data_IF_798873254444
#
_entry.id   IF_798873254444
#
_cell.length_a   1.000
_cell.length_b   1.000
_cell.length_c   1.000
_cell.angle_alpha   90.00
_cell.angle_beta   90.00
_cell.angle_gamma   90.00
#
_symmetry.space_group_name_H-M   'P 1'
#
loop_
_entity.id
_entity.type
_entity.pdbx_description
1 polymer ?
#
# COMPACT_ATOMS: atom_id res chain seq x y z
N UNK A 1 35.21 -26.22 -30.92
CA UNK A 1 34.20 -26.35 -30.85
C UNK A 1 33.70 -24.69 -29.73
N UNK A 2 32.87 -24.31 -30.32
CA UNK A 2 32.76 -22.78 -29.06
C UNK A 2 31.99 -23.15 -27.51
N UNK A 3 32.77 -22.63 -26.57
CA UNK A 3 31.99 -22.66 -25.46
C UNK A 3 31.17 -21.80 -25.35
N UNK A 4 30.49 -21.81 -24.50
CA UNK A 4 29.67 -20.77 -23.79
C UNK A 4 29.12 -19.23 -24.12
N UNK A 5 28.54 -19.94 -25.39
CA UNK A 5 27.40 -19.29 -25.55
C UNK A 5 26.05 -18.51 -24.88
N UNK A 6 25.41 -20.18 -24.65
CA UNK A 6 24.23 -20.25 -24.06
C UNK A 6 24.34 -19.73 -22.55
N UNK A 7 25.31 -20.54 -21.87
CA UNK A 7 25.40 -20.15 -20.45
C UNK A 7 25.37 -18.77 -20.43
N UNK A 8 26.29 -17.60 -21.37
CA UNK A 8 26.24 -16.59 -20.71
C UNK A 8 24.91 -15.77 -20.45
N UNK A 9 24.40 -16.10 -21.54
CA UNK A 9 22.31 -15.66 -22.14
C UNK A 9 21.82 -16.44 -20.93
N UNK A 10 22.26 -17.60 -20.46
CA UNK A 10 20.92 -18.08 -18.81
C UNK A 10 21.76 -16.71 -17.64
N UNK A 11 22.80 -16.83 -17.69
CA UNK A 11 23.24 -15.53 -16.41
C UNK A 11 22.29 -14.22 -16.22
N UNK A 12 22.54 -13.80 -18.37
CA UNK A 12 21.65 -12.62 -18.10
C UNK A 12 20.69 -12.82 -17.81
N UNK A 13 19.85 -13.21 -18.15
CA UNK A 13 18.25 -14.04 -18.06
C UNK A 13 18.05 -13.89 -16.22
N UNK A 14 18.90 -14.37 -15.58
CA UNK A 14 18.88 -14.63 -13.93
C UNK A 14 19.32 -13.26 -13.59
N UNK A 15 19.71 -12.12 -14.22
CA UNK A 15 20.44 -10.84 -13.34
C UNK A 15 19.21 -9.97 -14.24
N UNK A 16 18.23 -10.27 -14.85
CA UNK A 16 17.30 -9.35 -14.80
C UNK A 16 16.37 -8.80 -13.63
N UNK A 17 16.35 -7.97 -12.52
CA UNK A 17 15.47 -7.24 -11.72
C UNK A 17 14.58 -7.75 -12.31
N UNK A 18 13.81 -8.66 -11.74
CA UNK A 18 12.12 -7.90 -10.69
C UNK A 18 11.41 -7.45 -11.51
N UNK A 19 10.35 -7.87 -11.83
CA UNK A 19 8.97 -7.78 -12.44
C UNK A 19 8.97 -6.06 -11.89
N UNK A 20 8.47 -5.18 -12.53
CA UNK A 20 7.89 -3.63 -12.43
C UNK A 20 6.76 -4.10 -11.48
N UNK A 21 6.76 -4.04 -10.08
CA UNK A 21 5.43 -4.12 -9.52
C UNK A 21 4.97 -2.62 -9.37
N UNK A 22 3.72 -3.13 -10.26
CA UNK A 22 2.80 -1.87 -10.52
C UNK A 22 2.17 -1.87 -9.08
N UNK A 23 3.13 -0.24 -8.61
CA UNK A 23 2.90 0.19 -7.13
C UNK A 23 0.93 0.70 -7.42
N UNK A 24 0.29 -0.06 -6.01
CA UNK A 24 -1.41 0.44 -5.80
C UNK A 24 -1.05 1.73 -5.48
N UNK A 25 -1.98 2.69 -5.73
CA UNK A 25 -2.65 4.00 -5.48
C UNK A 25 -3.60 3.94 -4.28
N UNK A 26 -3.06 5.01 -3.30
CA UNK A 26 -4.14 5.53 -2.31
C UNK A 26 -4.45 6.73 -2.62
N UNK A 27 -5.77 7.59 -3.42
CA UNK A 27 -6.02 8.13 -3.48
C UNK A 27 -6.86 8.72 -2.50
N UNK A 28 -6.79 10.09 -1.98
CA UNK A 28 -7.63 11.45 -0.44
C UNK A 28 -8.10 12.05 -1.46
N UNK A 29 -9.55 12.07 -1.72
CA UNK A 29 -10.00 13.40 -1.54
C UNK A 29 -10.39 14.14 -0.90
N UNK A 30 -9.94 15.25 -0.22
CA UNK A 30 -9.65 16.23 1.15
C UNK A 30 -10.74 17.40 0.64
N UNK A 31 -11.01 17.87 1.75
CA UNK A 31 -11.65 19.43 1.71
C UNK A 31 -10.79 20.26 0.89
N UNK A 32 -9.27 20.51 1.35
CA UNK A 32 -7.83 20.82 0.48
C UNK A 32 -7.52 20.57 -0.61
N UNK A 33 -8.07 19.35 -1.24
CA UNK A 33 -7.45 19.03 -2.49
C UNK A 33 -7.40 17.63 -2.58
N UNK A 34 -7.09 16.94 -3.64
CA UNK A 34 -7.19 15.30 -3.89
C UNK A 34 -5.41 15.33 -4.02
N UNK A 35 -5.05 14.32 -2.76
CA UNK A 35 -3.87 13.80 -2.70
C UNK A 35 -3.63 12.30 -2.90
N UNK A 36 -2.71 11.95 -3.94
CA UNK A 36 -2.26 10.74 -4.31
C UNK A 36 -1.08 9.83 -3.80
N UNK A 37 -1.13 8.90 -3.21
CA UNK A 37 -0.08 8.06 -2.43
C UNK A 37 0.67 6.58 -3.08
N UNK A 38 1.83 6.73 -3.75
CA UNK A 38 1.72 5.22 -4.04
C UNK A 38 2.24 4.34 -2.70
N UNK A 39 2.07 2.89 -2.91
CA UNK A 39 2.28 1.62 -1.81
C UNK A 39 3.71 2.49 -1.69
N UNK A 40 4.63 2.31 -2.29
CA UNK A 40 5.88 3.02 -2.16
C UNK A 40 6.35 4.02 -0.92
N UNK A 41 5.51 5.11 -1.50
CA UNK A 41 5.73 6.34 -0.43
C UNK A 41 5.02 5.45 0.68
N UNK A 42 3.96 5.11 0.47
CA UNK A 42 2.85 4.81 2.07
C UNK A 42 4.14 3.88 3.18
N UNK A 43 4.87 2.82 2.54
CA UNK A 43 5.71 2.16 3.13
C UNK A 43 6.99 2.79 3.74
N UNK A 44 7.66 3.91 3.07
CA UNK A 44 8.77 4.55 3.10
C UNK A 44 8.07 5.73 4.38
N UNK A 45 6.64 5.92 4.60
CA UNK A 45 6.22 7.14 5.28
C UNK A 45 6.82 7.22 6.82
N UNK A 46 7.18 8.08 7.37
CA UNK A 46 7.81 8.25 8.75
C UNK A 46 6.67 7.25 9.97
N UNK A 47 5.73 7.53 9.41
CA UNK A 47 4.62 7.05 10.65
C UNK A 47 4.47 5.53 10.50
N UNK A 48 5.04 5.07 8.97
CA UNK A 48 4.55 3.53 9.12
C UNK A 48 5.00 2.89 9.66
N UNK A 49 4.16 2.00 10.75
CA UNK A 49 4.74 1.11 11.90
C UNK A 49 4.41 -0.21 11.48
N UNK A 50 4.63 -1.64 12.22
CA UNK A 50 4.42 -2.84 12.06
C UNK A 50 3.45 -2.79 13.34
N UNK A 51 2.47 -3.70 13.10
CA UNK A 51 0.92 -4.08 13.90
C UNK A 51 0.82 -5.93 13.73
N UNK A 52 0.89 -6.32 14.83
CA UNK A 52 0.08 -8.10 14.69
C UNK A 52 -1.37 -7.48 15.09
N UNK A 53 -2.24 -8.13 14.25
CA UNK A 53 -3.47 -8.41 14.45
C UNK A 53 -3.95 -9.71 14.94
N UNK A 54 -4.25 -10.20 15.46
CA UNK A 54 -4.42 -11.46 16.29
C UNK A 54 -5.48 -12.10 15.52
N UNK A 55 -5.80 -12.93 15.18
CA UNK A 55 -6.97 -13.71 14.84
C UNK A 55 -7.78 -12.68 13.67
N UNK A 56 -7.30 -12.23 12.76
CA UNK A 56 -7.20 -11.29 11.38
C UNK A 56 -8.64 -12.04 10.88
N UNK A 57 -9.84 -10.83 11.02
CA UNK A 57 -10.98 -11.30 10.39
C UNK A 57 -11.07 -11.90 9.15
N UNK A 58 -10.08 -11.19 7.66
CA UNK A 58 -10.15 -11.83 6.53
C UNK A 58 -9.59 -13.43 6.97
N UNK A 59 -8.22 -13.59 7.13
CA UNK A 59 -7.51 -14.53 6.71
C UNK A 59 -7.86 -15.64 8.11
N UNK A 60 -8.66 -15.22 9.24
CA UNK A 60 -8.87 -16.05 10.52
C UNK A 60 -7.74 -16.49 11.33
N UNK A 61 -6.14 -16.37 10.99
CA UNK A 61 -5.21 -16.23 11.64
C UNK A 61 -4.27 -14.86 12.38
N UNK A 62 -3.54 -15.17 13.01
CA UNK A 62 -2.51 -13.94 13.61
C UNK A 62 -1.50 -13.22 12.40
N UNK A 63 -2.09 -12.47 11.82
CA UNK A 63 -1.43 -11.84 10.73
C UNK A 63 -0.58 -10.13 11.33
N UNK A 64 0.47 -10.16 10.70
CA UNK A 64 1.85 -9.11 10.82
C UNK A 64 1.64 -8.04 9.64
N UNK A 65 0.97 -6.85 9.86
CA UNK A 65 1.09 -5.78 8.83
C UNK A 65 2.11 -4.54 8.92
N UNK A 66 2.39 -4.07 8.10
CA UNK A 66 3.02 -2.55 8.36
C UNK A 66 1.93 -1.31 7.28
N UNK A 67 1.93 -0.49 8.39
CA UNK A 67 0.67 0.16 7.93
C UNK A 67 0.97 1.90 8.36
N UNK A 68 0.33 2.71 7.80
CA UNK A 68 0.34 4.43 8.39
C UNK A 68 -1.01 4.15 8.77
N UNK A 69 -1.04 5.38 9.72
CA UNK A 69 -2.20 5.54 10.82
C UNK A 69 -2.79 6.82 9.83
N UNK A 70 -4.15 6.43 9.89
CA UNK A 70 -4.60 7.46 8.48
C UNK A 70 -5.00 8.85 9.04
N UNK A 71 -4.92 8.96 10.18
CA UNK A 71 -5.04 10.46 10.81
C UNK A 71 -3.70 11.31 10.52
N UNK A 72 -2.80 10.47 10.14
CA UNK A 72 -1.49 11.00 9.64
C UNK A 72 -1.60 11.63 8.28
N UNK A 73 -2.38 11.27 6.85
CA UNK A 73 -2.71 11.68 6.13
C UNK A 73 -3.91 12.45 6.09
N UNK A 74 -4.91 12.16 6.83
CA UNK A 74 -5.91 13.22 6.66
C UNK A 74 -5.78 15.17 7.39
N UNK A 75 -4.83 15.16 6.42
CA UNK A 75 -4.89 17.05 6.60
C UNK A 75 -6.00 17.84 6.80
N UNK A 76 -6.39 18.46 7.39
CA UNK A 76 -8.03 19.73 7.46
C UNK A 76 -9.30 18.96 7.48
N UNK A 77 -9.09 17.43 7.92
CA UNK A 77 -10.47 16.88 7.84
C UNK A 77 -10.96 17.00 9.66
N UNK A 78 -12.00 17.36 10.03
CA UNK A 78 -12.17 17.51 11.31
C UNK A 78 -13.45 16.05 11.74
N UNK A 79 -13.47 16.26 13.08
CA UNK A 79 -14.33 14.62 13.67
C UNK A 79 -15.48 14.72 12.94
N UNK A 80 -16.39 15.76 13.06
CA UNK A 80 -17.52 15.86 12.19
C UNK A 80 -17.79 15.41 11.22
N UNK A 81 -16.92 15.30 10.01
CA UNK A 81 -16.66 14.87 8.39
C UNK A 81 -16.94 13.10 8.59
N UNK A 82 -17.16 12.79 7.60
CA UNK A 82 -17.10 11.55 6.93
C UNK A 82 -16.48 10.52 6.11
N UNK A 83 -15.74 9.99 6.77
CA UNK A 83 -14.93 9.19 5.83
C UNK A 83 -15.53 7.75 4.86
N UNK A 84 -15.36 8.21 3.88
CA UNK A 84 -15.52 6.68 3.19
C UNK A 84 -14.45 6.41 2.00
N UNK A 85 -14.17 5.19 2.37
CA UNK A 85 -13.30 4.16 1.63
C UNK A 85 -14.03 3.45 0.34
N UNK A 86 -13.47 4.07 -0.67
CA UNK A 86 -13.72 3.10 -1.95
C UNK A 86 -12.57 2.50 -1.92
N UNK A 87 -13.20 0.75 -2.32
CA UNK A 87 -12.02 -0.12 -3.21
C UNK A 87 -12.37 0.09 -4.41
N UNK A 88 -11.30 -0.41 -5.50
CA UNK A 88 -11.14 -0.44 -6.56
C UNK A 88 -11.93 -1.31 -7.27
N UNK A 89 -13.05 -2.26 -6.84
CA UNK A 89 -13.78 -3.21 -7.16
C UNK A 89 -15.58 -2.47 -6.96
N UNK A 90 -15.28 -1.00 -6.29
CA UNK A 90 -16.06 -0.30 -6.26
C UNK A 90 -16.83 -0.53 -4.91
N UNK A 91 -16.46 -1.36 -4.06
CA UNK A 91 -16.96 -1.25 -2.51
C UNK A 91 -16.86 -0.52 -1.34
N UNK A 92 -17.62 0.76 -1.11
CA UNK A 92 -17.56 1.56 -0.44
C UNK A 92 -17.95 1.15 1.38
N UNK A 93 -17.18 1.18 2.21
CA UNK A 93 -17.09 1.57 3.26
C UNK A 93 -17.14 3.25 4.28
N UNK A 94 -18.37 3.13 5.18
CA UNK A 94 -18.38 4.59 5.65
C UNK A 94 -17.59 3.96 7.14
N UNK A 95 -16.78 5.28 7.76
CA UNK A 95 -16.36 5.18 9.04
C UNK A 95 -16.63 6.78 9.50
N UNK A 96 -16.86 6.40 11.30
CA UNK A 96 -16.71 7.64 12.00
C UNK A 96 -15.35 7.77 11.90
N UNK A 97 -14.97 9.49 11.88
CA UNK A 97 -13.67 10.05 12.39
C UNK A 97 -14.07 10.44 14.22
N UNK A 98 -13.38 10.02 14.78
CA UNK A 98 -13.12 10.05 16.20
C UNK A 98 -11.66 10.40 16.94
N UNK A 99 -11.34 11.64 16.82
CA UNK A 99 -9.89 12.10 17.03
C UNK A 99 -9.48 11.32 18.71
#
# INVERSE_FOLDING_TARGET
MPVTLPRLALLGALLFPVAAAWAAELRLELPGGTQTWSSEELLRHPQARDLDIPADVAYRRNMRYRAVPLAALLKGVHPEDHLQAVASDGFAACLLYTS
#
